data_IF_426906917707
#
_entry.id   IF_426906917707
#
_cell.length_a   1.000
_cell.length_b   1.000
_cell.length_c   1.000
_cell.angle_alpha   90.00
_cell.angle_beta   90.00
_cell.angle_gamma   90.00
#
_symmetry.space_group_name_H-M   'P 1'
#
loop_
_entity.id
_entity.type
_entity.pdbx_description
1 polymer ?
#
# COMPACT_ATOMS: atom_id res chain seq x y z
N UNK A 1 13.39 2.46 -5.90
CA UNK A 1 13.35 1.99 -6.82
C UNK A 1 14.23 0.59 -6.64
N UNK A 2 15.40 0.39 -6.23
CA UNK A 2 16.36 -0.72 -5.33
C UNK A 2 15.97 -1.98 -5.33
N UNK A 3 15.06 -2.32 -4.26
CA UNK A 3 14.54 -3.22 -3.79
C UNK A 3 13.86 -4.38 -5.44
N UNK A 4 13.19 -3.62 -6.39
CA UNK A 4 12.78 -4.43 -7.03
C UNK A 4 13.67 -5.13 -8.19
N UNK A 5 14.60 -4.37 -8.16
CA UNK A 5 16.09 -4.09 -9.00
C UNK A 5 16.83 -5.80 -8.47
N UNK A 6 17.03 -5.73 -7.42
CA UNK A 6 17.94 -6.63 -6.66
C UNK A 6 16.38 -8.11 -6.12
N UNK A 7 15.47 -8.15 -6.18
CA UNK A 7 14.00 -9.09 -6.22
C UNK A 7 14.05 -9.77 -7.58
N UNK A 8 14.43 -9.13 -8.55
CA UNK A 8 14.28 -9.87 -10.03
C UNK A 8 15.55 -10.47 -10.45
N UNK A 9 16.82 -9.61 -10.00
CA UNK A 9 18.33 -10.35 -9.88
C UNK A 9 17.89 -11.75 -9.25
N UNK A 10 17.57 -11.76 -7.67
CA UNK A 10 17.61 -12.84 -7.09
C UNK A 10 16.71 -13.92 -8.14
N UNK A 11 15.55 -13.46 -8.47
CA UNK A 11 14.62 -14.58 -8.76
C UNK A 11 13.86 -13.83 -10.13
N UNK A 12 15.11 -13.62 -11.07
CA UNK A 12 14.52 -13.34 -12.67
C UNK A 12 13.10 -14.05 -13.97
N UNK A 13 13.13 -15.42 -13.06
CA UNK A 13 12.03 -15.76 -14.16
C UNK A 13 10.38 -15.48 -12.97
N UNK A 14 10.59 -14.76 -12.12
CA UNK A 14 9.56 -14.25 -10.88
C UNK A 14 8.94 -12.60 -12.43
N UNK A 15 7.19 -13.21 -12.01
CA UNK A 15 6.49 -11.96 -12.47
C UNK A 15 5.34 -11.20 -11.14
N UNK A 16 5.68 -10.46 -12.16
CA UNK A 16 4.80 -9.01 -11.06
C UNK A 16 3.06 -8.84 -11.51
N UNK A 17 2.40 -8.34 -10.29
CA UNK A 17 0.95 -8.51 -11.03
C UNK A 17 0.96 -7.18 -10.19
N UNK A 18 0.02 -6.61 -10.60
CA UNK A 18 -0.82 -5.55 -9.66
C UNK A 18 -2.26 -5.85 -9.36
N UNK A 19 -2.17 -5.39 -7.93
CA UNK A 19 -3.71 -5.88 -7.37
C UNK A 19 -4.09 -4.53 -6.76
N UNK A 20 -5.27 -4.18 -6.87
CA UNK A 20 -5.91 -3.18 -6.30
C UNK A 20 -7.00 -3.68 -5.33
N UNK A 21 -7.43 -3.98 -3.79
CA UNK A 21 -8.03 -4.44 -3.13
C UNK A 21 -9.10 -3.02 -2.52
N UNK A 22 -11.04 -3.02 -2.95
CA UNK A 22 -11.20 -2.16 -2.23
C UNK A 22 -11.95 -2.97 -1.20
N UNK A 23 -12.87 -1.56 -0.45
CA UNK A 23 -13.67 -2.10 0.24
C UNK A 23 -15.03 -0.80 -0.13
N UNK A 24 -15.88 -0.95 0.69
CA UNK A 24 -17.41 -0.19 0.35
C UNK A 24 -17.11 1.65 1.80
N UNK A 25 -17.57 1.98 0.95
CA UNK A 25 -16.81 3.61 1.33
C UNK A 25 -17.26 3.38 3.22
N UNK A 26 -16.17 4.42 3.68
CA UNK A 26 -16.21 4.50 4.88
C UNK A 26 -16.72 5.98 5.13
N UNK A 27 -17.57 6.35 6.41
CA UNK A 27 -18.13 7.76 6.91
C UNK A 27 -16.42 8.20 7.82
N UNK A 28 -16.09 9.52 8.03
CA UNK A 28 -15.41 9.72 8.66
C UNK A 28 -15.24 9.57 10.01
N UNK A 29 -16.11 8.67 10.79
CA UNK A 29 -15.54 8.17 12.08
C UNK A 29 -15.53 6.71 11.99
N UNK A 30 -15.59 6.10 11.26
CA UNK A 30 -15.67 4.76 10.78
C UNK A 30 -13.92 4.37 10.04
N UNK A 31 -13.61 5.51 9.79
CA UNK A 31 -12.76 5.27 9.06
C UNK A 31 -11.03 4.61 9.01
N UNK A 32 -10.83 4.81 10.25
CA UNK A 32 -9.88 4.57 10.82
C UNK A 32 -10.07 3.04 10.89
N UNK A 33 -11.35 2.68 11.49
CA UNK A 33 -11.15 1.21 12.05
C UNK A 33 -11.49 0.63 10.70
N UNK A 34 -11.74 0.78 9.72
CA UNK A 34 -12.07 0.20 8.36
C UNK A 34 -10.19 0.21 7.48
N UNK A 35 -9.71 1.01 7.79
CA UNK A 35 -8.22 1.45 7.52
C UNK A 35 -7.58 -0.32 8.04
N UNK A 36 -7.71 -0.20 9.53
CA UNK A 36 -7.20 -0.70 10.35
C UNK A 36 -7.33 -1.91 10.04
N UNK A 37 -8.90 -2.68 9.29
CA UNK A 37 -9.26 -3.95 9.26
C UNK A 37 -8.41 -3.95 7.63
N UNK A 38 -9.03 -3.46 6.92
CA UNK A 38 -8.10 -3.50 5.81
C UNK A 38 -6.50 -3.61 5.75
N UNK A 39 -5.77 -3.48 6.85
CA UNK A 39 -4.65 -3.55 6.99
C UNK A 39 -4.20 -5.19 8.03
N UNK A 40 -4.85 -5.44 8.26
CA UNK A 40 -5.13 -7.39 9.42
C UNK A 40 -5.27 -8.33 7.68
N UNK A 41 -6.57 -7.48 7.50
CA UNK A 41 -7.04 -8.99 6.44
C UNK A 41 -6.02 -9.02 4.84
N UNK A 42 -5.10 -7.79 4.77
CA UNK A 42 -4.17 -8.23 3.30
C UNK A 42 -3.32 -9.49 4.44
N UNK A 43 -2.77 -8.91 5.72
CA UNK A 43 -1.61 -9.91 6.01
C UNK A 43 -2.33 -11.45 6.36
N UNK A 44 -3.85 -11.43 6.19
CA UNK A 44 -4.47 -12.86 6.21
C UNK A 44 -4.31 -13.49 4.86
N UNK A 45 -4.84 -12.63 3.76
CA UNK A 45 -4.81 -13.12 2.42
C UNK A 45 -3.49 -13.67 1.66
N UNK A 46 -2.52 -13.22 2.58
CA UNK A 46 -1.30 -13.69 1.95
C UNK A 46 -0.80 -14.85 2.57
N UNK A 47 -1.50 -15.27 3.49
CA UNK A 47 -1.44 -16.59 4.66
C UNK A 47 -2.65 -17.54 3.88
N UNK A 48 -3.27 -17.28 3.14
CA UNK A 48 -3.93 -18.65 2.57
C UNK A 48 -3.17 -19.32 1.69
N UNK A 49 -3.73 -20.39 1.40
CA UNK A 49 -2.56 -21.56 0.74
C UNK A 49 -2.31 -21.44 -0.60
N UNK A 50 -3.08 -20.80 -1.37
CA UNK A 50 -2.92 -20.76 -3.11
C UNK A 50 -1.94 -19.29 -3.22
N UNK A 51 -2.17 -18.38 -2.52
CA UNK A 51 -1.60 -16.55 -2.10
C UNK A 51 -0.56 -17.32 -1.25
N UNK A 52 -0.19 -17.68 -0.60
CA UNK A 52 1.36 -17.95 0.26
C UNK A 52 1.96 -19.16 -0.78
N UNK A 53 1.53 -19.82 -0.87
CA UNK A 53 2.56 -20.63 -2.43
C UNK A 53 3.35 -19.93 -3.24
N UNK A 54 2.51 -18.90 -4.05
CA UNK A 54 3.05 -18.04 -5.49
C UNK A 54 3.65 -16.88 -4.89
N UNK A 55 3.25 -16.16 -3.74
CA UNK A 55 3.73 -15.04 -3.56
C UNK A 55 5.37 -15.16 -3.11
N UNK A 56 6.29 -14.08 -3.39
CA UNK A 56 7.95 -13.98 -3.24
C UNK A 56 7.73 -12.91 -2.49
N UNK A 57 7.01 -11.74 -3.10
CA UNK A 57 7.41 -10.37 -2.32
C UNK A 57 5.94 -9.73 -2.41
N UNK A 58 5.88 -8.58 -1.63
CA UNK A 58 4.93 -7.50 -1.84
C UNK A 58 5.30 -6.20 -1.29
N UNK A 59 4.88 -5.38 -1.99
CA UNK A 59 4.58 -3.56 -1.37
C UNK A 59 2.84 -3.44 -1.29
N UNK A 60 2.32 -2.65 -0.67
CA UNK A 60 1.52 -2.61 -0.46
C UNK A 60 1.32 -0.84 -0.17
N UNK A 61 0.30 -0.15 -0.74
CA UNK A 61 0.00 1.30 -0.17
C UNK A 61 -1.28 1.62 0.46
N UNK A 62 -1.91 2.04 0.95
CA UNK A 62 -3.18 2.57 1.38
C UNK A 62 -3.51 3.94 0.75
N UNK A 63 -4.54 4.34 -0.03
CA UNK A 63 -4.61 5.71 -0.46
C UNK A 63 -6.06 5.61 -0.16
N UNK A 64 -6.90 6.47 0.15
CA UNK A 64 -8.19 7.52 0.53
C UNK A 64 -8.30 8.13 -1.04
N UNK A 65 -9.61 7.96 -1.03
CA UNK A 65 -10.34 9.14 -2.47
C UNK A 65 -11.19 9.70 -1.65
N UNK A 66 -11.60 11.07 -1.72
CA UNK A 66 -12.77 12.00 -0.72
C UNK A 66 -13.96 11.97 -1.53
N UNK A 67 -15.06 11.78 -1.59
CA UNK A 67 -16.18 11.90 -2.08
C UNK A 67 -17.02 12.88 -2.22
N UNK A 68 -17.50 13.17 -3.44
CA UNK A 68 -18.42 14.73 -2.98
C UNK A 68 -19.80 14.50 -2.07
N UNK A 69 -19.91 13.39 -1.49
CA UNK A 69 -20.84 12.96 -0.33
C UNK A 69 -20.19 13.18 0.74
N UNK A 70 -19.04 13.40 1.35
CA UNK A 70 -17.95 13.39 2.20
C UNK A 70 -17.89 12.11 3.13
N UNK A 71 -18.02 10.88 1.90
CA UNK A 71 -17.46 9.78 2.40
C UNK A 71 -15.68 8.94 2.04
N UNK A 72 -15.37 8.15 2.30
CA UNK A 72 -14.07 8.13 2.02
C UNK A 72 -14.28 6.85 1.05
N UNK A 73 -13.40 6.51 0.23
CA UNK A 73 -13.05 5.36 -0.50
C UNK A 73 -11.61 5.04 0.05
N UNK A 74 -11.42 3.97 0.73
CA UNK A 74 -10.51 3.59 1.25
C UNK A 74 -10.31 2.02 0.30
N UNK A 75 -8.78 2.25 -0.37
CA UNK A 75 -7.95 1.10 -1.49
C UNK A 75 -6.64 0.61 -1.34
N UNK A 76 -5.99 -0.78 -1.63
CA UNK A 76 -5.06 -1.01 -1.21
C UNK A 76 -4.56 -1.11 -2.95
N UNK A 77 -3.25 -0.51 -3.13
CA UNK A 77 -2.80 -1.00 -4.28
C UNK A 77 -1.47 -1.62 -4.35
N UNK A 78 -1.58 -2.83 -4.25
CA UNK A 78 -0.26 -3.67 -4.17
C UNK A 78 0.42 -4.24 -5.26
N UNK A 79 1.76 -3.76 -5.20
CA UNK A 79 2.28 -4.88 -6.39
C UNK A 79 2.62 -6.02 -5.47
N UNK A 80 2.27 -6.93 -6.50
CA UNK A 80 3.06 -8.38 -5.71
C UNK A 80 4.13 -8.71 -7.01
N UNK A 81 4.83 -9.75 -6.49
CA UNK A 81 6.14 -10.60 -6.80
C UNK A 81 5.64 -12.04 -6.77
N UNK A 82 5.48 -12.58 -7.72
CA UNK A 82 4.61 -14.40 -7.92
C UNK A 82 5.88 -14.89 -8.50
N UNK A 83 5.91 -16.19 -7.64
CA UNK A 83 6.56 -17.60 -9.03
C UNK A 83 6.16 -17.31 -10.42
N UNK A 84 6.97 -17.96 -10.97
CA UNK A 84 6.93 -18.02 -12.76
C UNK A 84 5.55 -19.28 -12.71
N UNK A 85 5.55 -20.33 -11.64
CA UNK A 85 4.73 -20.90 -11.75
C UNK A 85 3.04 -20.69 -11.66
N UNK A 86 3.06 -19.19 -11.32
CA UNK A 86 1.79 -18.73 -11.20
C UNK A 86 0.49 -18.71 -12.11
N UNK A 87 0.89 -18.94 -13.48
CA UNK A 87 0.34 -18.79 -14.54
C UNK A 87 0.33 -20.11 -15.64
N UNK A 88 1.15 -21.39 -15.11
CA UNK A 88 1.18 -22.52 -15.52
C UNK A 88 -0.52 -23.35 -15.46
N UNK A 89 -0.95 -23.10 -14.39
CA UNK A 89 -1.91 -24.43 -13.82
C UNK A 89 -2.97 -23.42 -13.37
N UNK A 90 -3.99 -24.10 -13.20
CA UNK A 90 -5.50 -23.52 -12.35
C UNK A 90 -5.03 -24.16 -11.10
N UNK A 91 -4.04 -24.88 -10.12
CA UNK A 91 -3.73 -25.01 -9.13
C UNK A 91 -2.95 -23.85 -8.33
N UNK A 92 -2.88 -23.19 -9.64
CA UNK A 92 -2.01 -22.05 -9.03
C UNK A 92 -2.20 -20.38 -9.58
N UNK A 93 -2.88 -20.81 -10.50
CA UNK A 93 -3.17 -19.17 -11.16
C UNK A 93 -4.51 -18.99 -10.04
N UNK A 94 -4.38 -17.36 -9.76
CA UNK A 94 -5.46 -17.04 -8.77
C UNK A 94 -6.09 -15.78 -10.12
N UNK A 95 -7.33 -15.69 -10.55
CA UNK A 95 -8.26 -15.07 -11.22
C UNK A 95 -8.93 -13.92 -10.24
N UNK A 96 -9.43 -13.24 -10.89
CA UNK A 96 -9.78 -11.86 -10.31
C UNK A 96 -10.99 -12.46 -9.77
N UNK A 97 -11.89 -13.35 -9.78
CA UNK A 97 -13.17 -13.64 -9.03
C UNK A 97 -12.77 -14.39 -7.93
N UNK A 98 -11.75 -15.39 -7.80
CA UNK A 98 -10.72 -15.78 -6.89
C UNK A 98 -10.38 -14.70 -5.65
N UNK A 99 -9.38 -13.98 -6.90
CA UNK A 99 -8.72 -13.02 -5.56
C UNK A 99 -10.08 -11.86 -4.69
N UNK A 100 -10.88 -11.65 -5.54
CA UNK A 100 -12.43 -10.76 -4.71
C UNK A 100 -12.76 -11.87 -3.36
N UNK A 101 -13.07 -12.99 -3.73
CA UNK A 101 -13.68 -14.24 -2.86
C UNK A 101 -12.62 -14.39 -1.59
N UNK A 102 -11.41 -14.47 -1.74
CA UNK A 102 -10.42 -14.65 -1.04
C UNK A 102 -10.39 -13.16 -0.08
N UNK A 103 -10.36 -11.46 -0.63
CA UNK A 103 -10.34 -11.01 0.16
C UNK A 103 -11.51 -10.67 0.71
N UNK A 104 -12.93 -11.06 0.19
CA UNK A 104 -14.21 -11.22 0.90
C UNK A 104 -14.23 -11.38 2.25
N UNK A 105 -13.20 -12.92 2.07
CA UNK A 105 -12.95 -13.59 3.45
C UNK A 105 -12.49 -13.46 4.72
N UNK A 106 -10.67 -12.93 3.33
CA UNK A 106 -9.66 -12.12 4.59
C UNK A 106 -10.62 -10.67 5.17
N UNK A 107 -11.21 -10.14 4.59
CA UNK A 107 -12.18 -8.73 5.71
C UNK A 107 -13.24 -9.09 6.18
N UNK A 108 -13.66 -10.20 6.03
CA UNK A 108 -15.08 -10.72 6.60
C UNK A 108 -16.38 -9.86 5.97
N UNK A 109 -16.39 -9.41 4.44
CA UNK A 109 -17.67 -8.65 4.32
C UNK A 109 -18.73 -9.96 3.79
N UNK A 110 -19.74 -9.16 3.90
CA UNK A 110 -21.13 -10.13 3.52
C UNK A 110 -21.42 -9.72 2.34
N UNK A 111 -20.87 -8.60 1.75
CA UNK A 111 -20.94 -8.53 0.10
C UNK A 111 -19.36 -8.93 -0.53
N UNK A 112 -19.71 -8.65 -1.90
CA UNK A 112 -18.41 -9.35 -2.76
C UNK A 112 -17.34 -8.00 -3.17
N UNK A 113 -16.17 -8.24 -2.84
CA UNK A 113 -15.69 -6.44 -3.12
C UNK A 113 -15.30 -6.56 -4.59
N UNK A 114 -15.20 -5.32 -5.19
CA UNK A 114 -14.61 -4.88 -6.33
C UNK A 114 -12.94 -4.95 -5.84
N UNK A 115 -12.54 -5.78 -7.14
CA UNK A 115 -10.47 -6.10 -7.09
C UNK A 115 -10.30 -5.91 -8.91
N UNK A 116 -9.20 -5.38 -8.53
CA UNK A 116 -8.53 -5.39 -9.74
C UNK A 116 -7.48 -6.17 -9.68
N UNK A 117 -7.19 -6.91 -10.77
CA UNK A 117 -5.88 -8.43 -10.76
C UNK A 117 -5.41 -8.03 -12.04
N UNK A 118 -4.32 -7.19 -12.62
CA UNK A 118 -3.39 -7.57 -13.91
C UNK A 118 -1.83 -7.77 -13.88
N UNK A 119 -1.60 -8.60 -14.76
CA UNK A 119 -0.15 -8.93 -14.97
C UNK A 119 0.59 -7.46 -15.80
N UNK A 120 1.66 -6.95 -14.53
CA UNK A 120 2.44 -6.27 -15.18
C UNK A 120 3.09 -6.86 -16.59
N UNK A 121 3.57 -5.97 -17.24
CA UNK A 121 4.02 -6.19 -18.93
C UNK A 121 4.94 -5.53 -19.25
N UNK A 122 6.13 -6.47 -20.03
CA UNK A 122 7.33 -5.68 -20.35
C UNK A 122 6.76 -4.43 -21.45
N UNK A 123 7.30 -3.17 -21.11
CA UNK A 123 6.59 -2.06 -22.58
C UNK A 123 7.91 -2.58 -23.02
N UNK A 124 7.76 -2.94 -24.27
CA UNK A 124 8.92 -3.18 -25.65
C UNK A 124 9.83 -1.74 -25.92
N UNK A 125 9.17 -0.95 -25.56
CA UNK A 125 9.40 0.64 -26.33
C UNK A 125 10.51 0.88 -24.78
N UNK A 126 10.97 0.19 -23.87
CA UNK A 126 11.61 0.90 -22.65
C UNK A 126 13.14 -0.32 -22.78
N UNK A 127 13.18 -1.58 -23.36
CA UNK A 127 14.26 -1.83 -23.61
C UNK A 127 14.29 -2.98 -22.77
N UNK A 128 15.49 -3.78 -22.37
CA UNK A 128 16.24 -4.83 -21.48
C UNK A 128 15.03 -4.94 -20.33
N UNK A 129 14.94 -3.67 -19.37
CA UNK A 129 14.71 -3.42 -17.93
C UNK A 129 13.77 -3.14 -17.91
N UNK A 130 12.41 -3.31 -19.05
CA UNK A 130 11.19 -2.80 -19.74
C UNK A 130 9.91 -3.36 -18.50
N UNK A 131 9.84 -4.48 -17.94
CA UNK A 131 8.96 -5.03 -17.13
C UNK A 131 9.54 -4.59 -15.40
N UNK A 132 10.22 -4.24 -14.87
CA UNK A 132 11.03 -3.18 -13.99
C UNK A 132 10.42 -1.83 -13.66
N UNK A 133 10.64 -1.57 -14.89
CA UNK A 133 10.52 -0.08 -14.95
C UNK A 133 8.81 -0.23 -15.09
N UNK A 134 8.28 -0.78 -15.45
CA UNK A 134 6.52 -1.00 -15.39
C UNK A 134 6.68 -1.28 -13.96
N UNK A 135 7.16 -1.98 -13.17
CA UNK A 135 6.68 -2.15 -12.02
C UNK A 135 6.38 -1.45 -11.25
N UNK A 136 7.86 -0.72 -11.54
CA UNK A 136 8.27 1.04 -10.69
C UNK A 136 7.18 1.78 -11.23
N UNK A 137 7.06 2.09 -12.08
CA UNK A 137 5.85 2.79 -12.64
C UNK A 137 4.13 3.17 -11.68
N UNK A 138 3.87 1.45 -11.91
CA UNK A 138 2.92 1.09 -11.01
C UNK A 138 3.15 1.39 -9.99
N UNK A 139 4.51 1.01 -9.21
CA UNK A 139 4.38 1.60 -7.90
C UNK A 139 4.59 3.32 -7.72
N UNK A 140 4.61 4.29 -8.49
CA UNK A 140 4.91 5.54 -8.07
C UNK A 140 3.31 5.50 -7.44
N UNK A 141 2.09 4.97 -8.68
CA UNK A 141 0.83 5.21 -8.45
C UNK A 141 0.77 5.23 -7.28
N UNK A 142 1.29 4.57 -6.19
CA UNK A 142 0.73 4.24 -5.11
C UNK A 142 0.67 5.30 -3.82
N UNK A 143 1.74 6.41 -4.46
CA UNK A 143 1.91 7.21 -3.53
C UNK A 143 1.34 8.54 -3.69
N UNK A 144 0.27 8.68 -4.76
CA UNK A 144 -0.47 9.77 -5.02
C UNK A 144 -1.85 10.16 -4.33
N UNK A 145 -1.87 10.75 -2.80
CA UNK A 145 -2.75 11.25 -2.36
C UNK A 145 -3.49 12.44 -3.31
N UNK A 146 -4.24 11.99 -3.94
CA UNK A 146 -5.44 12.75 -4.70
C UNK A 146 -6.11 14.04 -3.72
N UNK A 147 -5.70 15.65 -4.22
CA UNK A 147 -6.57 16.62 -4.09
C UNK A 147 -7.29 16.62 -3.25
N UNK A 148 -7.07 16.97 -1.77
CA UNK A 148 -7.64 17.17 -0.41
C UNK A 148 -8.09 18.76 -0.47
N UNK A 149 -7.32 19.63 -1.20
CA UNK A 149 -8.19 20.96 -1.44
C UNK A 149 -9.19 21.07 -2.00
N UNK A 150 -10.09 22.09 -1.44
CA UNK A 150 -11.57 22.76 -1.94
C UNK A 150 -11.67 24.27 -2.09
N UNK A 151 -12.89 24.69 -2.46
CA UNK A 151 -12.68 25.75 -2.50
C UNK A 151 -13.87 26.09 -1.03
N UNK A 152 -13.95 25.09 -0.01
CA UNK A 152 -14.81 25.43 1.26
C UNK A 152 -13.86 24.66 2.35
N UNK A 153 -13.35 25.65 3.10
CA UNK A 153 -12.38 25.84 4.32
C UNK A 153 -13.08 24.98 5.07
N UNK A 154 -14.55 25.28 5.76
CA UNK A 154 -14.58 24.25 7.36
C UNK A 154 -14.73 22.59 6.77
N UNK A 155 -15.42 22.40 5.03
CA UNK A 155 -15.46 20.85 4.43
C UNK A 155 -13.73 20.42 4.57
N UNK A 156 -12.87 21.09 4.62
CA UNK A 156 -11.06 20.88 3.80
C UNK A 156 -10.87 20.45 5.44
N UNK A 157 -10.97 21.46 6.35
CA UNK A 157 -10.38 21.21 7.24
C UNK A 157 -11.24 19.56 8.20
N UNK A 158 -12.05 19.44 8.03
CA UNK A 158 -13.01 18.65 8.60
C UNK A 158 -12.32 17.00 7.67
N UNK A 159 -11.85 17.04 6.16
CA UNK A 159 -11.50 16.00 5.49
C UNK A 159 -9.88 16.29 6.01
N UNK A 160 -9.22 17.12 6.45
CA UNK A 160 -7.65 16.79 7.09
C UNK A 160 -8.23 16.32 8.55
N UNK A 161 -8.97 16.72 9.58
CA UNK A 161 -9.35 15.95 10.47
C UNK A 161 -9.43 14.40 10.32
N UNK A 162 -10.41 14.18 9.63
CA UNK A 162 -10.53 13.34 9.60
C UNK A 162 -9.18 11.83 8.91
N UNK A 163 -8.91 12.19 7.82
CA UNK A 163 -7.94 11.84 7.19
C UNK A 163 -6.60 11.31 8.67
N UNK A 164 -6.38 12.75 9.15
CA UNK A 164 -4.99 12.10 10.27
C UNK A 164 -5.48 11.27 11.34
N UNK A 165 -7.06 11.32 12.18
CA UNK A 165 -7.62 10.04 12.85
C UNK A 165 -7.52 8.72 12.00
N UNK A 166 -7.76 9.04 10.83
CA UNK A 166 -8.55 7.37 9.93
C UNK A 166 -6.99 6.94 9.63
N UNK A 167 -5.87 7.73 9.56
CA UNK A 167 -4.29 7.55 9.29
C UNK A 167 -4.04 6.75 10.12
N UNK A 168 -4.01 8.00 11.65
CA UNK A 168 -3.31 7.42 12.56
C UNK A 168 -2.38 6.13 12.92
N UNK A 169 -1.91 5.69 13.29
CA UNK A 169 -1.23 4.58 13.88
C UNK A 169 -1.37 3.15 12.63
N UNK A 170 -1.92 3.81 11.35
CA UNK A 170 -1.34 2.91 10.41
C UNK A 170 -0.38 3.16 9.63
N UNK A 171 -0.01 2.26 9.24
CA UNK A 171 1.63 2.14 8.17
C UNK A 171 1.07 2.02 6.58
N UNK A 172 1.27 3.40 5.97
CA UNK A 172 0.69 3.67 4.85
C UNK A 172 1.37 2.43 3.84
N UNK A 173 2.86 2.45 4.05
CA UNK A 173 3.49 1.83 2.91
C UNK A 173 3.74 0.32 3.97
N UNK A 174 3.60 -0.85 3.20
CA UNK A 174 4.47 -2.13 3.99
C UNK A 174 4.56 -2.93 2.96
N UNK A 175 5.80 -3.78 3.39
CA UNK A 175 6.97 -4.45 2.50
C UNK A 175 6.79 -5.81 3.14
N UNK A 176 6.73 -7.13 2.32
CA UNK A 176 6.95 -8.77 2.97
C UNK A 176 6.99 -9.53 1.89
N UNK A 177 7.17 -10.91 2.73
CA UNK A 177 8.06 -11.52 1.65
C UNK A 177 9.74 -11.15 1.27
N UNK A 178 10.10 -11.44 0.20
CA UNK A 178 11.30 -10.97 0.02
C UNK A 178 11.56 -9.85 -0.30
N UNK A 179 10.67 -8.66 -0.84
CA UNK A 179 11.22 -7.16 -0.56
C UNK A 179 11.09 -6.73 0.62
N UNK A 180 10.76 -7.03 1.69
CA UNK A 180 10.95 -7.03 3.57
C UNK A 180 12.61 -7.36 3.68
N UNK A 181 12.97 -8.55 3.17
CA UNK A 181 14.06 -8.97 3.09
C UNK A 181 15.08 -8.17 2.46
N UNK A 182 15.30 -8.17 1.53
CA UNK A 182 16.19 -7.14 0.40
C UNK A 182 16.23 -5.31 1.31
N UNK A 183 14.96 -5.02 1.23
CA UNK A 183 14.84 -3.77 2.10
C UNK A 183 15.81 -3.70 3.20
N UNK A 184 15.84 -4.96 4.29
CA UNK A 184 16.35 -4.65 5.53
C UNK A 184 17.72 -5.07 5.07
N UNK A 185 18.18 -5.19 3.92
CA UNK A 185 18.98 -5.86 3.85
C UNK A 185 20.43 -5.01 3.57
N UNK A 186 19.51 -3.84 2.29
CA UNK A 186 20.09 -2.61 1.82
C UNK A 186 19.64 -1.47 3.11
N UNK A 187 19.75 -2.06 3.79
CA UNK A 187 19.96 -0.68 5.22
C UNK A 187 18.74 0.57 5.03
N UNK A 188 18.14 0.01 3.86
CA UNK A 188 16.93 1.23 3.63
C UNK A 188 16.18 1.73 5.17
N UNK A 189 16.27 2.41 6.01
CA UNK A 189 15.57 3.24 6.84
C UNK A 189 13.99 2.89 6.55
N UNK A 190 13.64 2.47 7.84
CA UNK A 190 12.13 2.70 7.57
C UNK A 190 11.53 4.17 8.01
N UNK A 191 11.17 4.25 6.85
CA UNK A 191 10.60 5.98 7.05
C UNK A 191 9.06 6.00 7.98
N UNK A 192 8.64 4.64 7.78
CA UNK A 192 7.57 4.26 9.40
C UNK A 192 7.76 3.74 10.32
N UNK A 193 9.51 3.65 11.00
CA UNK A 193 9.72 3.21 12.16
C UNK A 193 9.30 3.76 13.71
N UNK A 194 9.41 5.23 13.12
CA UNK A 194 8.76 6.45 14.35
C UNK A 194 7.70 6.88 14.37
N UNK A 195 6.28 6.22 13.58
CA UNK A 195 5.07 6.35 14.42
C UNK A 195 4.50 5.69 15.49
N UNK A 196 5.25 5.98 16.57
CA UNK A 196 4.74 6.19 18.23
C UNK A 196 3.92 5.37 18.24
N UNK A 197 4.26 4.04 19.31
CA UNK A 197 3.26 3.21 19.91
C UNK A 197 2.54 4.46 21.32
N UNK A 198 1.81 4.76 21.24
CA UNK A 198 0.84 5.57 22.76
C UNK A 198 0.45 4.05 23.24
N UNK A 199 0.94 3.19 22.98
CA UNK A 199 0.46 3.00 24.82
C UNK A 199 1.28 1.44 25.57
N UNK A 200 2.31 2.16 26.23
CA UNK A 200 2.51 1.74 27.94
C UNK A 200 3.44 2.52 29.01
N UNK A 201 3.11 3.12 29.44
CA UNK A 201 3.95 3.91 30.44
C UNK A 201 5.66 3.62 30.85
N UNK A 202 6.10 4.47 30.91
CA UNK A 202 7.58 4.92 30.77
C UNK A 202 8.62 3.77 30.37
N UNK A 203 9.05 5.09 29.12
CA UNK A 203 10.27 5.06 29.01
C UNK A 203 11.03 6.51 28.75
N UNK A 204 12.39 6.03 29.60
CA UNK A 204 13.44 7.70 30.19
C UNK A 204 14.02 7.65 28.41
N UNK A 205 13.42 8.85 28.41
CA UNK A 205 13.89 9.53 27.17
C UNK A 205 15.06 9.88 26.87
N UNK A 206 16.28 9.68 26.85
CA UNK A 206 17.64 10.05 26.15
C UNK A 206 17.12 11.60 25.18
N UNK A 207 17.84 12.15 25.67
CA UNK A 207 17.73 13.45 24.94
C UNK A 207 19.16 14.20 23.94
N UNK A 208 18.26 13.53 22.44
CA UNK A 208 18.34 14.20 21.59
C UNK A 208 17.17 14.38 20.11
N UNK A 209 16.42 15.06 20.53
CA UNK A 209 15.09 15.48 19.82
C UNK A 209 15.61 16.47 18.60
N UNK A 210 16.19 16.24 17.55
CA UNK A 210 16.11 17.50 16.70
C UNK A 210 14.99 17.92 15.85
N UNK A 211 14.31 19.14 16.47
CA UNK A 211 13.04 19.64 16.16
C UNK A 211 13.61 19.20 14.57
N UNK A 212 12.38 19.48 13.32
CA UNK A 212 12.75 19.40 11.93
C UNK A 212 11.21 20.51 11.51
N UNK A 213 11.35 21.46 11.95
CA UNK A 213 10.17 22.61 11.39
C UNK A 213 10.03 22.83 9.95
N UNK A 214 9.50 21.70 9.04
CA UNK A 214 9.04 22.09 7.61
C UNK A 214 7.89 23.34 7.53
N UNK A 215 8.62 24.88 6.64
CA UNK A 215 7.35 25.37 6.42
C UNK A 215 6.95 25.45 4.86
N UNK A 216 6.05 25.38 4.75
CA UNK A 216 4.97 25.91 3.60
C UNK A 216 5.67 27.13 2.77
N UNK A 217 6.14 27.31 1.35
CA UNK A 217 6.24 28.29 0.53
C UNK A 217 5.46 28.16 -0.17
N UNK A 218 4.19 29.17 -0.39
CA UNK A 218 2.89 29.49 -1.18
C UNK A 218 3.44 30.15 -2.57
N UNK A 219 4.90 30.80 -2.73
CA UNK A 219 5.32 30.59 -4.33
C UNK A 219 5.67 29.83 -4.56
N UNK A 220 6.26 28.73 -4.33
CA UNK A 220 7.27 27.46 -4.79
C UNK A 220 6.38 26.46 -4.68
N UNK A 221 5.18 26.21 -4.00
CA UNK A 221 3.92 25.34 -3.62
C UNK A 221 5.09 24.15 -3.42
N UNK A 222 6.01 24.21 -2.28
CA UNK A 222 6.33 22.97 -1.51
C UNK A 222 6.88 23.60 -0.34
N UNK A 223 7.15 22.13 0.06
CA UNK A 223 8.16 22.68 1.96
C UNK A 223 9.47 22.02 1.74
N UNK A 224 9.90 22.81 2.42
CA UNK A 224 10.98 22.91 2.68
C UNK A 224 11.49 22.84 4.17
N UNK A 225 12.38 22.52 4.45
CA UNK A 225 13.23 21.58 5.98
C UNK A 225 14.76 23.29 6.38
#
# INVERSE_FOLDING_TARGET
MQVLDEAHKQRKTGRFLFLTLTAENASGENLKQEVRKMGRAISKLFQYKKPAKNLLGYVRSTEITINKNGTYHQHMHVLLFVKPTYFKDSANYINQAEWSKLWQRAMKLDYQPIVNVEAVRSNKAKGKNSLIASAQETAKYQVKSKDILTNDQERDLQVVEDLEQGLAGSRQISYGGLFKEIRKQLQLEDVDAHLINVDDDKVKIDEMVREVVAKWDYQRKNYFV
#
